data_IF_225045196834
#
_entry.id   IF_225045196834
#
_cell.length_a   1.000
_cell.length_b   1.000
_cell.length_c   1.000
_cell.angle_alpha   90.00
_cell.angle_beta   90.00
_cell.angle_gamma   90.00
#
_symmetry.space_group_name_H-M   'P 1'
#
loop_
_entity.id
_entity.type
_entity.pdbx_description
1 polymer ?
#
# COMPACT_ATOMS: atom_id res chain seq x y z
N UNK A 1 8.46 -10.16 -4.37
CA UNK A 1 7.25 -9.88 -4.30
C UNK A 1 6.39 -11.10 -3.77
N UNK A 2 5.78 -10.82 -2.58
CA UNK A 2 5.73 -12.27 -1.91
C UNK A 2 4.59 -12.66 -2.60
N UNK A 3 3.95 -14.32 -2.65
CA UNK A 3 3.31 -14.58 -3.46
C UNK A 3 1.42 -14.81 -2.30
N UNK A 4 1.44 -14.18 -1.34
CA UNK A 4 0.28 -15.12 -0.76
C UNK A 4 -0.17 -13.84 0.37
N UNK A 5 -0.46 -12.62 0.03
CA UNK A 5 -0.74 -11.83 1.03
C UNK A 5 -2.25 -11.40 0.90
N UNK A 6 -3.03 -10.87 1.73
CA UNK A 6 -4.60 -11.06 1.89
C UNK A 6 -4.41 -9.26 2.66
N UNK A 7 -5.47 -8.14 2.45
CA UNK A 7 -6.06 -7.60 3.10
C UNK A 7 -7.27 -7.98 3.86
N UNK A 8 -7.09 -7.53 5.65
CA UNK A 8 -8.12 -7.69 6.46
C UNK A 8 -9.42 -7.17 5.74
N UNK A 9 -9.47 -6.35 4.86
CA UNK A 9 -10.74 -5.41 4.29
C UNK A 9 -10.60 -4.78 2.81
N UNK A 10 -12.00 -4.99 2.42
CA UNK A 10 -12.22 -4.37 1.31
C UNK A 10 -12.60 -3.07 0.57
N UNK A 11 -11.78 -2.39 1.59
CA UNK A 11 -12.28 -0.58 1.52
C UNK A 11 -11.26 0.29 2.14
N UNK A 12 -10.67 0.89 2.14
CA UNK A 12 -9.36 1.87 2.52
C UNK A 12 -9.64 2.68 3.70
N UNK A 13 -10.88 3.03 4.13
CA UNK A 13 -11.03 3.29 5.68
C UNK A 13 -11.27 1.82 6.71
N UNK A 14 -12.03 1.13 6.58
CA UNK A 14 -11.67 -0.11 6.96
C UNK A 14 -10.39 -0.67 6.96
N UNK A 15 -9.68 -0.28 5.88
CA UNK A 15 -8.54 -1.00 6.06
C UNK A 15 -7.93 -0.37 7.21
N UNK A 16 -7.53 0.85 7.11
CA UNK A 16 -6.86 1.84 7.96
C UNK A 16 -6.79 1.64 9.98
N UNK A 17 -8.25 0.89 10.08
CA UNK A 17 -8.11 0.76 11.42
C UNK A 17 -7.08 -0.29 11.13
N UNK A 18 -6.39 -1.21 10.97
CA UNK A 18 -5.68 -1.99 11.37
C UNK A 18 -4.35 -1.76 10.77
N UNK A 19 -4.24 -1.76 9.28
CA UNK A 19 -3.12 -1.57 8.66
C UNK A 19 -1.92 -1.22 9.19
N UNK A 20 -2.06 -0.08 9.98
CA UNK A 20 -0.93 0.83 10.59
C UNK A 20 -0.81 0.80 11.69
N UNK A 21 -1.54 -0.12 12.97
CA UNK A 21 -1.24 -0.12 13.93
C UNK A 21 -1.88 -1.55 14.38
N UNK A 22 -1.75 -1.53 16.06
CA UNK A 22 -1.61 -3.39 16.34
C UNK A 22 -3.13 -3.61 16.56
N UNK A 23 -4.04 -2.97 15.82
CA UNK A 23 -5.70 -4.07 15.84
C UNK A 23 -5.65 -4.90 14.19
N UNK A 24 -5.98 -5.51 14.46
CA UNK A 24 -6.18 -6.38 13.63
C UNK A 24 -7.51 -7.62 13.82
N UNK A 25 -7.87 -8.30 13.15
CA UNK A 25 -9.40 -9.58 13.36
C UNK A 25 -9.56 -10.20 14.92
N UNK A 26 -8.71 -10.09 15.57
CA UNK A 26 -8.78 -10.82 16.79
C UNK A 26 -8.67 -9.77 18.01
N UNK A 27 -8.27 -8.76 17.76
CA UNK A 27 -8.39 -7.76 18.85
C UNK A 27 -9.93 -7.02 18.97
N UNK A 28 -10.03 -6.67 20.39
CA UNK A 28 -11.50 -6.70 20.90
C UNK A 28 -11.31 -5.28 21.32
N UNK A 29 -10.80 -4.40 20.92
CA UNK A 29 -10.89 -2.60 21.43
C UNK A 29 -10.85 -1.88 20.31
N UNK A 30 -11.20 -0.71 20.00
CA UNK A 30 -11.72 0.13 18.68
C UNK A 30 -10.23 0.76 18.75
N UNK A 31 -10.07 0.04 17.23
CA UNK A 31 -8.50 0.37 16.76
C UNK A 31 -7.82 1.64 17.50
N UNK A 32 -8.32 2.87 17.63
CA UNK A 32 -7.72 4.08 17.96
C UNK A 32 -6.95 4.22 19.53
N UNK A 33 -7.51 2.86 20.15
CA UNK A 33 -6.63 2.67 21.11
C UNK A 33 -5.62 1.81 21.17
N UNK A 34 -4.95 1.06 20.19
CA UNK A 34 -3.66 0.74 19.98
C UNK A 34 -2.98 1.83 18.83
N UNK A 35 -1.83 1.27 19.61
CA UNK A 35 -0.16 2.18 19.11
C UNK A 35 -0.49 2.16 18.19
N UNK A 36 -0.65 3.46 16.94
CA UNK A 36 -0.12 3.57 15.64
C UNK A 36 1.40 3.93 14.73
N UNK A 37 1.48 2.87 14.30
CA UNK A 37 3.25 2.64 13.22
C UNK A 37 3.64 4.48 13.12
N UNK A 38 3.09 5.28 12.83
CA UNK A 38 3.70 6.72 12.74
C UNK A 38 4.34 7.34 14.13
N UNK A 39 3.58 7.20 15.11
CA UNK A 39 3.70 7.99 16.02
C UNK A 39 5.18 6.86 17.43
N UNK A 40 5.06 5.51 16.92
CA UNK A 40 6.36 4.74 17.31
C UNK A 40 7.91 5.59 16.08
N UNK A 41 7.38 5.54 15.00
CA UNK A 41 8.58 6.22 14.44
C UNK A 41 9.00 7.54 14.44
N UNK A 42 8.16 8.55 14.85
CA UNK A 42 8.28 9.66 15.65
C UNK A 42 8.81 9.36 17.06
N UNK A 43 8.56 8.69 17.99
CA UNK A 43 9.02 8.47 19.58
C UNK A 43 10.46 7.56 18.93
N UNK A 44 10.77 6.91 18.11
CA UNK A 44 12.06 6.08 17.69
C UNK A 44 13.15 7.57 17.34
N UNK A 45 12.61 8.62 16.72
CA UNK A 45 13.57 10.14 16.33
C UNK A 45 13.88 9.52 14.78
N UNK A 46 12.86 9.06 14.51
CA UNK A 46 12.47 9.03 12.73
C UNK A 46 11.65 10.71 12.85
N UNK A 47 12.16 11.22 11.14
CA UNK A 47 11.40 12.90 10.65
C UNK A 47 9.81 11.61 9.95
N UNK A 48 9.23 12.14 10.41
CA UNK A 48 8.01 11.55 9.42
C UNK A 48 7.03 12.38 8.44
N UNK A 49 6.96 11.46 7.49
CA UNK A 49 6.46 12.44 5.68
C UNK A 49 5.32 11.53 5.74
N UNK A 50 3.93 11.89 5.06
CA UNK A 50 3.06 11.67 4.60
C UNK A 50 2.68 12.31 3.13
N UNK A 51 2.79 11.75 2.27
CA UNK A 51 2.09 12.43 0.69
C UNK A 51 1.57 11.57 0.47
N UNK A 52 0.47 12.64 0.21
CA UNK A 52 -0.88 11.91 0.05
C UNK A 52 -1.74 12.28 -1.63
N UNK A 53 -1.81 11.47 -2.42
CA UNK A 53 -2.46 11.51 -3.43
C UNK A 53 -3.92 11.37 -3.79
N UNK A 54 -4.51 10.45 -3.09
CA UNK A 54 -5.94 10.51 -2.58
C UNK A 54 -6.74 11.81 -2.33
N UNK A 55 -7.76 11.81 -2.62
CA UNK A 55 -8.88 12.82 -2.18
C UNK A 55 -9.12 12.42 -0.55
N UNK A 56 -9.25 13.39 0.11
CA UNK A 56 -9.64 13.26 1.36
C UNK A 56 -11.05 14.05 1.63
N UNK A 57 -11.97 13.28 1.10
CA UNK A 57 -13.32 13.81 1.75
C UNK A 57 -13.76 13.00 2.87
N UNK A 58 -15.47 12.92 2.89
CA UNK A 58 -15.72 12.27 4.24
C UNK A 58 -15.95 10.31 3.96
N UNK A 59 -15.17 10.33 2.84
CA UNK A 59 -14.97 8.70 2.89
C UNK A 59 -13.66 8.40 3.64
N UNK A 60 -13.11 9.03 3.51
CA UNK A 60 -11.63 8.99 3.73
C UNK A 60 -11.40 9.74 5.33
N UNK A 61 -12.14 10.01 6.05
CA UNK A 61 -12.00 9.88 7.48
C UNK A 61 -10.94 9.43 8.05
N UNK A 62 -10.92 7.79 8.57
CA UNK A 62 -9.89 7.46 9.02
C UNK A 62 -8.18 7.29 8.58
N UNK A 63 -8.52 7.31 7.09
CA UNK A 63 -6.98 7.82 6.93
C UNK A 63 -6.38 9.11 7.15
N UNK A 64 -7.83 9.79 7.31
CA UNK A 64 -7.06 11.58 7.37
C UNK A 64 -6.76 11.26 9.05
N UNK A 65 -7.55 10.78 9.98
CA UNK A 65 -6.89 10.52 10.99
C UNK A 65 -5.61 10.13 11.30
N UNK A 66 -5.01 9.14 10.50
CA UNK A 66 -4.09 7.81 10.77
C UNK A 66 -2.53 9.28 9.87
N UNK A 67 -3.20 9.69 8.76
CA UNK A 67 -1.84 10.56 7.92
C UNK A 67 -1.56 11.66 8.56
N UNK A 68 -2.52 12.28 9.65
CA UNK A 68 -2.50 13.68 10.49
C UNK A 68 -1.30 12.85 11.62
N UNK A 69 -1.15 11.89 11.85
CA UNK A 69 -0.44 11.86 12.79
C UNK A 69 1.23 11.72 12.17
N UNK A 70 1.50 12.12 10.84
CA UNK A 70 2.59 12.23 10.76
C UNK A 70 3.29 13.73 11.09
N UNK A 71 4.51 14.20 11.31
CA UNK A 71 4.91 15.62 11.33
C UNK A 71 4.73 16.27 10.15
N UNK A 72 5.43 15.75 8.80
CA UNK A 72 5.30 16.56 7.67
C UNK A 72 3.78 15.82 7.00
N UNK A 73 2.72 16.43 6.77
CA UNK A 73 1.82 15.97 5.82
C UNK A 73 1.09 17.18 4.61
N UNK A 74 1.26 16.02 3.69
CA UNK A 74 1.39 17.15 2.23
C UNK A 74 -0.09 16.74 1.13
N UNK A 75 -0.82 17.05 1.29
CA UNK A 75 -2.12 16.98 0.40
C UNK A 75 -2.17 17.57 -0.50
N UNK A 76 -1.73 16.11 -1.82
CA UNK A 76 -1.29 17.01 -2.94
C UNK A 76 -2.61 17.55 -3.86
N UNK A 77 -3.94 16.77 -3.74
CA UNK A 77 -4.91 17.24 -4.73
C UNK A 77 -5.25 18.29 -4.36
N UNK A 78 -5.39 18.39 -2.89
CA UNK A 78 -6.22 19.82 -2.37
C UNK A 78 -4.83 20.67 -2.64
N UNK A 79 -3.83 20.97 -2.41
CA UNK A 79 -2.69 21.60 -2.11
C UNK A 79 -2.53 21.92 -3.26
N UNK A 80 -2.66 21.69 -4.37
CA UNK A 80 -1.96 21.70 -5.45
C UNK A 80 -1.10 22.55 -5.87
N UNK A 81 -1.71 24.07 -5.81
CA UNK A 81 -1.27 25.12 -6.47
C UNK A 81 -0.12 26.09 -5.54
N UNK A 82 -0.06 25.48 -4.03
CA UNK A 82 1.10 25.54 -3.11
C UNK A 82 2.52 24.92 -3.39
N UNK A 83 2.13 23.26 -4.12
CA UNK A 83 3.33 22.16 -4.04
C UNK A 83 3.67 22.24 -5.76
N UNK A 84 3.18 23.06 -6.87
CA UNK A 84 3.67 23.06 -8.30
C UNK A 84 3.48 24.20 -8.99
N UNK A 85 4.30 24.17 -9.82
CA UNK A 85 4.49 25.43 -10.90
C UNK A 85 3.26 25.31 -11.65
N UNK A 86 2.63 26.18 -12.67
CA UNK A 86 2.09 26.20 -13.97
C UNK A 86 2.49 24.89 -14.68
N UNK A 87 1.88 23.79 -15.22
CA UNK A 87 2.00 23.38 -16.36
C UNK A 87 2.94 22.09 -15.48
N UNK A 88 3.35 21.74 -14.25
CA UNK A 88 4.11 20.74 -13.44
C UNK A 88 3.43 19.90 -12.80
N UNK A 89 2.05 19.99 -12.85
CA UNK A 89 0.95 18.98 -12.02
C UNK A 89 0.12 18.37 -13.46
N UNK A 90 0.69 16.73 -13.08
CA UNK A 90 -0.06 16.39 -14.04
C UNK A 90 -1.40 15.83 -14.08
N UNK A 91 -2.16 15.56 -12.47
CA UNK A 91 -3.08 15.11 -11.73
C UNK A 91 -2.82 13.59 -11.24
N UNK A 92 -1.75 13.07 -11.68
CA UNK A 92 -1.64 11.37 -11.67
C UNK A 92 -0.79 11.28 -10.65
N UNK A 93 -0.42 9.91 -9.96
CA UNK A 93 0.18 9.16 -9.20
C UNK A 93 1.77 9.29 -9.34
N UNK A 94 2.47 10.15 -10.45
CA UNK A 94 3.60 10.57 -10.73
C UNK A 94 4.24 12.13 -10.40
N UNK A 95 2.93 12.62 -9.75
CA UNK A 95 2.93 14.30 -9.23
C UNK A 95 4.34 14.21 -7.82
N UNK A 96 3.70 12.34 -7.36
CA UNK A 96 4.46 12.59 -6.11
C UNK A 96 5.89 12.63 -6.25
N UNK A 97 6.69 11.65 -7.35
CA UNK A 97 8.03 11.95 -7.33
C UNK A 97 8.57 13.34 -7.40
N UNK A 98 7.84 13.99 -8.51
CA UNK A 98 8.19 15.85 -8.59
C UNK A 98 8.02 16.23 -7.17
N UNK A 99 7.01 16.07 -6.41
CA UNK A 99 7.23 16.81 -5.15
C UNK A 99 7.74 16.44 -4.37
N UNK A 100 8.42 15.12 -4.25
CA UNK A 100 9.38 14.57 -3.22
C UNK A 100 10.91 14.80 -3.32
N UNK A 101 10.82 15.18 -4.73
CA UNK A 101 12.71 15.51 -5.15
C UNK A 101 12.35 17.17 -4.84
N UNK A 102 11.73 17.66 -5.29
CA UNK A 102 11.89 19.17 -5.01
C UNK A 102 11.92 19.71 -3.60
N UNK A 103 10.63 18.99 -2.78
CA UNK A 103 10.39 19.68 -1.77
C UNK A 103 10.56 18.39 0.01
N UNK A 104 11.06 17.65 -0.96
CA UNK A 104 11.10 16.31 0.59
C UNK A 104 12.77 16.37 0.84
N UNK A 105 13.46 16.10 -0.33
CA UNK A 105 15.03 15.91 -0.57
C UNK A 105 15.93 16.88 0.85
N UNK A 106 15.70 18.08 0.56
CA UNK A 106 16.04 18.93 1.36
C UNK A 106 16.19 19.07 3.00
N UNK A 107 14.57 17.88 3.11
CA UNK A 107 14.03 18.37 4.43
C UNK A 107 14.14 17.26 5.32
N UNK A 108 14.90 15.68 4.66
CA UNK A 108 15.03 15.10 5.48
C UNK A 108 16.48 14.76 6.23
N UNK A 109 15.73 13.72 6.99
CA UNK A 109 16.94 13.76 8.28
C UNK A 109 17.87 12.94 8.25
N UNK A 110 18.63 12.12 9.10
CA UNK A 110 19.53 11.03 9.57
C UNK A 110 18.62 9.96 9.51
N UNK A 111 17.61 9.52 9.72
CA UNK A 111 16.36 8.36 9.84
C UNK A 111 15.02 9.03 9.67
N UNK A 112 14.24 8.74 8.76
CA UNK A 112 13.20 9.23 7.73
C UNK A 112 12.33 7.70 7.52
N UNK A 113 10.56 7.82 8.15
CA UNK A 113 9.66 7.10 7.49
C UNK A 113 9.01 7.80 6.49
N UNK A 114 8.45 7.60 5.79
CA UNK A 114 7.88 8.39 4.36
C UNK A 114 6.89 7.50 3.84
N UNK A 115 5.58 7.78 4.01
CA UNK A 115 4.51 7.30 3.26
C UNK A 115 4.25 8.06 2.09
N UNK A 116 4.15 7.33 1.05
CA UNK A 116 3.70 7.80 -0.29
C UNK A 116 2.15 6.61 -0.32
N UNK A 117 0.85 7.34 -0.10
CA UNK A 117 -0.31 7.31 -0.47
C UNK A 117 -0.85 7.24 -1.81
N UNK A 118 -0.69 6.51 -2.47
CA UNK A 118 -1.27 6.77 -4.51
C UNK A 118 -3.09 6.57 -4.16
N UNK A 119 -3.08 7.03 -5.48
CA UNK A 119 -4.80 6.19 -6.23
C UNK A 119 -4.51 5.17 -6.34
N UNK A 120 -3.56 4.73 -7.48
CA UNK A 120 -3.11 3.45 -7.35
C UNK A 120 -4.23 3.14 -8.51
N UNK A 121 -4.77 1.91 -8.31
CA UNK A 121 -5.90 1.23 -9.51
C UNK A 121 -7.16 1.66 -9.08
N UNK A 122 -7.91 2.45 -7.98
CA UNK A 122 -8.99 3.02 -7.57
C UNK A 122 -10.03 3.35 -9.00
N UNK A 123 -11.43 3.15 -8.60
CA UNK A 123 -12.25 3.58 -9.68
C UNK A 123 -12.21 5.22 -10.06
N UNK A 124 -12.47 5.07 -11.05
CA UNK A 124 -12.85 5.12 -12.54
C UNK A 124 -11.47 4.58 -13.01
N UNK A 125 -11.09 3.69 -13.42
CA UNK A 125 -9.41 2.65 -13.54
C UNK A 125 -8.86 3.50 -14.43
N UNK A 126 -9.81 4.79 -16.03
CA UNK A 126 -9.57 4.92 -16.71
C UNK A 126 -9.07 6.21 -16.73
N UNK A 127 -9.47 6.98 -15.66
CA UNK A 127 -8.72 8.19 -14.62
C UNK A 127 -7.44 8.16 -13.91
N UNK A 128 -6.80 6.87 -13.86
CA UNK A 128 -5.44 6.75 -12.80
C UNK A 128 -4.46 7.01 -13.62
N UNK A 129 -4.76 6.88 -15.25
CA UNK A 129 -3.52 6.79 -15.86
C UNK A 129 -3.44 7.96 -17.12
N UNK A 130 -2.46 8.64 -18.14
CA UNK A 130 -2.55 9.37 -18.87
C UNK A 130 -2.73 8.50 -20.46
N UNK A 131 -2.76 9.11 -21.19
CA UNK A 131 -3.06 8.60 -22.25
C UNK A 131 -2.29 7.99 -23.15
N UNK A 132 -1.27 8.07 -22.38
CA UNK A 132 0.43 7.41 -23.00
C UNK A 132 0.66 6.21 -22.31
N UNK A 133 -0.23 5.94 -21.53
CA UNK A 133 -0.37 4.45 -20.40
C UNK A 133 -1.30 3.80 -20.66
N UNK A 134 -2.14 4.25 -21.83
CA UNK A 134 -3.34 3.47 -22.41
C UNK A 134 -2.52 2.18 -23.46
N UNK A 135 -1.89 1.18 -23.46
CA UNK A 135 -1.34 0.49 -23.48
C UNK A 135 -2.23 -1.16 -24.22
N UNK A 136 -2.62 -1.76 -23.62
CA UNK A 136 -3.58 -2.44 -23.31
C UNK A 136 -5.31 -2.28 -23.89
N UNK A 137 -5.34 -3.16 -25.07
CA UNK A 137 -6.67 -2.87 -25.83
C UNK A 137 -7.84 -4.21 -24.54
N UNK A 138 -9.04 -3.89 -25.06
CA UNK A 138 -9.82 -5.47 -25.17
C UNK A 138 -9.44 -6.43 -26.59
N UNK A 139 -8.95 -6.28 -27.19
CA UNK A 139 -8.72 -7.52 -28.26
C UNK A 139 -6.90 -8.37 -27.30
N UNK A 140 -6.20 -7.28 -26.54
CA UNK A 140 -5.08 -8.22 -26.05
C UNK A 140 -5.36 -8.96 -24.75
N UNK A 141 -6.55 -9.08 -24.44
CA UNK A 141 -7.01 -9.33 -23.00
C UNK A 141 -8.08 -11.18 -23.47
N UNK A 142 -7.64 -11.99 -22.30
CA UNK A 142 -9.00 -13.01 -22.23
C UNK A 142 -9.75 -12.28 -21.38
N UNK A 143 -11.01 -12.74 -21.25
CA UNK A 143 -12.10 -12.79 -20.58
C UNK A 143 -12.51 -14.07 -20.04
N UNK A 144 -12.09 -15.11 -20.65
CA UNK A 144 -12.53 -16.61 -20.26
C UNK A 144 -12.88 -16.66 -18.66
N UNK A 145 -12.52 -16.21 -17.93
CA UNK A 145 -12.11 -16.82 -16.62
C UNK A 145 -13.14 -15.46 -15.76
N UNK A 146 -13.75 -14.41 -16.42
CA UNK A 146 -14.47 -13.27 -15.88
C UNK A 146 -15.88 -13.51 -16.12
N UNK A 147 -16.78 -12.36 -15.45
CA UNK A 147 -18.25 -12.70 -15.87
C UNK A 147 -18.48 -11.05 -16.48
N UNK A 148 -18.05 -10.67 -17.69
CA UNK A 148 -18.03 -9.73 -18.51
C UNK A 148 -19.21 -9.96 -19.67
N UNK A 149 -20.28 -9.27 -19.79
CA UNK A 149 -21.32 -9.35 -20.65
C UNK A 149 -21.10 -8.52 -22.37
N UNK A 150 -20.28 -7.62 -21.80
CA UNK A 150 -20.52 -6.08 -23.18
C UNK A 150 -18.86 -5.84 -23.39
N UNK A 151 -19.10 -5.32 -24.63
CA UNK A 151 -17.60 -4.67 -24.77
C UNK A 151 -16.87 -3.31 -23.88
N UNK A 152 -18.07 -2.42 -23.25
CA UNK A 152 -18.15 -1.76 -21.85
C UNK A 152 -17.37 -2.45 -20.66
N UNK A 153 -17.81 -4.04 -20.70
CA UNK A 153 -17.47 -4.92 -19.51
C UNK A 153 -15.96 -4.80 -19.64
N UNK A 154 -15.45 -5.28 -20.79
CA UNK A 154 -14.38 -5.74 -21.30
C UNK A 154 -13.26 -4.17 -21.38
N UNK A 155 -13.59 -3.29 -21.94
CA UNK A 155 -12.77 -1.58 -21.79
C UNK A 155 -12.16 -1.74 -20.68
N UNK A 156 -13.42 -1.36 -19.22
CA UNK A 156 -13.16 -1.72 -17.40
C UNK A 156 -12.32 -2.50 -17.13
N UNK A 157 -11.94 -3.61 -17.60
CA UNK A 157 -11.16 -4.55 -17.46
C UNK A 157 -9.45 -3.78 -17.97
N UNK A 158 -9.68 -3.77 -19.60
CA UNK A 158 -8.49 -3.12 -20.04
C UNK A 158 -8.17 -1.73 -19.22
N UNK A 159 -8.51 -1.19 -19.05
CA UNK A 159 -8.49 0.54 -18.18
C UNK A 159 -7.77 -0.67 -16.93
N UNK A 160 -8.72 -1.10 -15.95
CA UNK A 160 -7.89 -1.87 -14.99
C UNK A 160 -6.34 -1.86 -15.20
N UNK A 161 -6.14 -3.13 -15.87
CA UNK A 161 -4.85 -3.88 -16.70
C UNK A 161 -3.66 -2.54 -16.98
N UNK A 162 -4.45 -0.80 -17.69
CA UNK A 162 -3.53 -0.18 -18.20
C UNK A 162 -3.27 0.60 -16.46
N UNK A 163 -4.02 0.84 -15.70
CA UNK A 163 -4.15 1.16 -14.65
C UNK A 163 -2.82 0.64 -13.29
N UNK A 164 -2.49 -0.90 -13.97
CA UNK A 164 -1.35 -1.37 -12.98
C UNK A 164 -0.75 -1.27 -13.81
N UNK A 165 -0.10 -1.09 -15.56
CA UNK A 165 0.97 -0.93 -16.25
C UNK A 165 1.27 0.57 -15.35
N UNK A 166 0.10 1.83 -15.06
CA UNK A 166 1.31 3.11 -14.86
C UNK A 166 1.50 2.60 -13.56
N UNK A 167 0.46 2.05 -12.53
CA UNK A 167 1.40 1.99 -11.37
C UNK A 167 2.56 1.44 -10.93
N UNK A 168 2.85 0.39 -12.00
CA UNK A 168 4.41 -0.24 -11.80
C UNK A 168 5.38 0.94 -12.29
N UNK A 169 4.87 1.45 -13.07
CA UNK A 169 5.81 2.57 -13.80
C UNK A 169 6.21 3.50 -12.45
N UNK A 170 5.09 3.95 -11.63
CA UNK A 170 4.96 5.31 -10.66
C UNK A 170 6.06 4.52 -9.36
N UNK A 171 5.67 3.32 -9.10
CA UNK A 171 6.66 2.31 -8.36
C UNK A 171 7.52 2.40 -8.08
N UNK A 172 8.07 1.95 -9.68
CA UNK A 172 9.37 2.00 -10.41
C UNK A 172 10.56 3.56 -9.88
N UNK A 173 9.62 4.66 -10.29
CA UNK A 173 9.98 5.75 -9.73
C UNK A 173 10.40 6.17 -8.12
N UNK A 174 9.33 5.78 -7.14
CA UNK A 174 9.38 5.74 -5.83
C UNK A 174 10.90 4.77 -5.74
N UNK A 175 11.35 3.59 -6.07
CA UNK A 175 11.95 2.66 -6.17
C UNK A 175 13.79 3.81 -6.12
N UNK A 176 13.53 3.82 -7.61
CA UNK A 176 14.54 4.85 -7.89
C UNK A 176 15.02 6.26 -7.19
N UNK A 177 13.97 6.75 -5.65
CA UNK A 177 14.69 7.75 -5.40
C UNK A 177 15.09 7.16 -4.11
N UNK A 178 15.19 5.62 -3.58
CA UNK A 178 15.93 5.27 -2.75
C UNK A 178 17.27 4.62 -3.01
N UNK A 179 17.17 4.60 -4.45
CA UNK A 179 18.73 3.33 -4.81
C UNK A 179 19.32 3.48 -4.35
N UNK A 180 20.08 5.12 -4.10
CA UNK A 180 21.66 5.43 -3.67
C UNK A 180 21.25 5.75 -2.33
N UNK A 181 20.97 5.35 -1.29
CA UNK A 181 20.35 5.15 0.03
C UNK A 181 20.36 3.90 0.49
N UNK A 182 21.20 3.68 1.87
CA UNK A 182 20.50 2.56 2.96
C UNK A 182 19.05 2.80 3.48
N UNK A 183 18.36 1.99 2.06
CA UNK A 183 16.73 1.77 2.48
C UNK A 183 15.77 0.63 2.10
N UNK A 184 15.01 0.72 2.81
CA UNK A 184 13.99 0.04 2.74
C UNK A 184 12.55 0.69 2.29
N UNK A 185 11.88 -0.24 1.10
CA UNK A 185 10.51 0.01 0.69
C UNK A 185 9.93 -0.32 0.92
N UNK A 186 8.89 -1.16 1.21
CA UNK A 186 7.43 -1.67 1.45
C UNK A 186 6.53 -0.93 0.84
N UNK A 187 5.88 -1.95 -0.36
CA UNK A 187 4.61 -1.64 -1.35
C UNK A 187 3.46 -2.54 -0.88
N UNK A 188 2.66 -2.20 -0.32
CA UNK A 188 1.48 -2.81 -0.20
C UNK A 188 -0.09 -1.96 -0.84
N UNK A 189 -0.72 -2.84 -1.34
CA UNK A 189 -2.17 -2.54 -1.74
C UNK A 189 -2.97 -2.52 -0.59
N UNK A 190 -4.23 -1.33 -0.29
CA UNK A 190 -4.53 -1.30 1.09
C UNK A 190 -5.84 -2.32 0.66
N UNK A 191 -6.44 -2.96 -0.10
CA UNK A 191 -6.93 -3.46 -0.83
C UNK A 191 -7.25 -4.13 -1.98
N UNK A 192 -7.79 -5.36 -2.66
CA UNK A 192 -7.80 -5.10 -4.75
C UNK A 192 -8.91 -4.75 -4.93
N UNK A 193 -9.54 -5.04 -6.02
CA UNK A 193 -10.47 -4.60 -6.76
C UNK A 193 -11.26 -5.96 -7.51
N UNK A 194 -12.50 -6.57 -6.97
CA UNK A 194 -13.23 -7.73 -8.09
C UNK A 194 -13.10 -6.47 -9.38
N UNK A 195 -12.46 -7.41 -10.65
CA UNK A 195 -12.75 -6.86 -11.87
C UNK A 195 -13.42 -7.66 -12.63
N UNK A 196 -14.80 -8.37 -11.90
CA UNK A 196 -15.69 -9.37 -12.79
C UNK A 196 -15.19 -10.98 -12.70
N UNK A 197 -14.02 -10.99 -11.52
CA UNK A 197 -14.10 -12.82 -10.87
C UNK A 197 -14.83 -13.11 -10.46
N UNK A 198 -15.53 -12.26 -9.74
CA UNK A 198 -16.43 -13.16 -8.51
C UNK A 198 -18.16 -13.18 -9.19
N UNK A 199 -18.49 -11.89 -10.05
CA UNK A 199 -19.88 -12.03 -10.74
C UNK A 199 -19.63 -10.94 -11.67
N UNK A 200 -20.91 -9.97 -11.89
CA UNK A 200 -20.98 -9.38 -13.39
C UNK A 200 -20.71 -7.99 -12.73
N UNK A 201 -19.93 -7.22 -11.44
CA UNK A 201 -19.95 -6.32 -11.22
C UNK A 201 -18.37 -6.49 -11.32
N UNK A 202 -17.86 -4.95 -11.11
CA UNK A 202 -16.63 -4.47 -10.48
C UNK A 202 -16.47 -3.64 -9.43
N UNK A 203 -15.20 -3.59 -8.60
CA UNK A 203 -15.03 -2.44 -7.75
C UNK A 203 -14.60 -3.78 -6.30
N UNK A 204 -15.03 -2.51 -5.40
CA UNK A 204 -14.52 -2.95 -3.96
C UNK A 204 -15.76 -4.54 -3.05
N UNK A 205 -15.03 -5.11 -2.67
CA UNK A 205 -15.68 -6.55 -2.46
C UNK A 205 -14.73 -6.87 -1.22
N UNK A 206 -15.60 -7.79 -0.46
CA UNK A 206 -14.57 -9.29 0.26
C UNK A 206 -14.79 -10.30 -0.08
N UNK A 207 -14.25 -10.87 -1.78
CA UNK A 207 -14.59 -11.69 -1.93
C UNK A 207 -13.02 -11.72 -2.67
N UNK A 208 -12.39 -13.19 -2.70
CA UNK A 208 -11.42 -13.56 -2.74
C UNK A 208 -10.40 -12.25 -3.89
N UNK A 209 -10.71 -11.86 -4.70
CA UNK A 209 -10.31 -11.07 -5.88
C UNK A 209 -9.91 -9.65 -5.34
N UNK A 210 -11.15 -8.88 -4.28
CA UNK A 210 -10.97 -7.89 -3.49
C UNK A 210 -10.50 -7.95 -2.70
N UNK A 211 -9.55 -8.65 -1.97
CA UNK A 211 -8.66 -8.99 -0.64
C UNK A 211 -7.45 -9.53 -1.23
N UNK A 212 -7.15 -10.28 -2.32
CA UNK A 212 -5.56 -10.90 -2.08
C UNK A 212 -4.70 -9.55 -2.99
N UNK A 213 -4.10 -9.16 -2.43
CA UNK A 213 -3.01 -8.15 -2.50
C UNK A 213 -1.46 -8.08 -3.12
N UNK A 214 -1.03 -7.39 -4.01
CA UNK A 214 0.70 -7.38 -3.90
C UNK A 214 0.90 -6.49 -2.48
N UNK A 215 1.98 -7.54 -2.15
CA UNK A 215 3.04 -6.81 -1.10
C UNK A 215 4.09 -7.19 -1.26
N UNK A 216 4.97 -6.06 -1.69
CA UNK A 216 6.54 -6.05 -2.14
C UNK A 216 7.29 -5.35 -1.33
N UNK A 217 8.45 -5.95 -1.19
CA UNK A 217 9.67 -4.55 -0.74
C UNK A 217 11.14 -4.91 -1.37
N UNK A 218 11.00 -3.55 -1.48
CA UNK A 218 12.34 -3.57 -2.05
C UNK A 218 13.43 -2.80 -1.10
N UNK A 219 14.67 -3.32 -1.44
CA UNK A 219 15.71 -2.79 -0.53
C UNK A 219 16.89 -2.54 -1.65
N UNK A 220 17.33 -1.23 -1.46
CA UNK A 220 18.39 -0.40 -2.34
C UNK A 220 19.97 -1.48 -2.28
N UNK A 221 21.08 -1.27 -2.88
CA UNK A 221 22.20 -1.69 -3.05
C UNK A 221 22.88 -2.03 -1.88
N UNK A 222 23.07 -0.41 -1.24
CA UNK A 222 23.45 -0.15 -0.03
C UNK A 222 23.08 -0.87 1.25
N UNK A 223 21.08 -1.18 1.37
CA UNK A 223 20.73 -1.87 2.24
C UNK A 223 21.42 -3.35 1.92
N UNK A 224 21.19 -4.18 0.93
CA UNK A 224 21.74 -5.49 1.03
C UNK A 224 23.24 -5.61 1.44
N UNK A 225 24.15 -4.75 0.86
CA UNK A 225 25.48 -4.56 1.77
C UNK A 225 25.27 -4.35 3.35
N UNK A 226 24.46 -3.78 3.75
CA UNK A 226 25.11 -3.53 5.49
C UNK A 226 23.99 -4.49 5.93
N UNK A 227 22.40 -5.26 5.88
CA UNK A 227 21.89 -5.79 6.33
C UNK A 227 21.49 -7.09 5.40
N UNK A 228 22.72 -8.40 5.03
CA UNK A 228 22.71 -9.05 4.96
C UNK A 228 21.64 -10.30 5.44
N UNK A 229 21.91 -10.32 6.46
CA UNK A 229 20.56 -10.95 7.55
C UNK A 229 19.04 -10.57 7.46
N UNK A 230 18.96 -9.33 6.95
CA UNK A 230 17.55 -8.94 6.80
C UNK A 230 17.02 -9.45 5.72
N UNK A 231 18.23 -9.19 4.50
CA UNK A 231 17.82 -9.44 3.47
C UNK A 231 17.85 -11.37 3.11
N UNK A 232 17.88 -12.03 4.06
CA UNK A 232 18.07 -13.61 4.01
C UNK A 232 16.47 -13.38 4.97
N UNK A 233 16.01 -12.92 5.86
CA UNK A 233 14.52 -13.23 6.69
C UNK A 233 13.83 -12.66 5.21
N UNK A 234 13.56 -11.65 4.97
CA UNK A 234 12.65 -11.91 3.51
C UNK A 234 12.17 -12.20 2.26
N UNK A 235 13.93 -13.11 1.73
CA UNK A 235 14.09 -14.32 0.91
C UNK A 235 13.10 -15.14 1.47
N UNK A 236 13.33 -15.66 2.71
CA UNK A 236 12.88 -17.12 3.36
C UNK A 236 11.58 -16.73 3.52
N UNK A 237 10.66 -15.86 3.35
CA UNK A 237 9.30 -15.29 3.71
C UNK A 237 8.35 -15.35 2.51
N UNK A 238 8.72 -14.68 1.28
CA UNK A 238 8.36 -14.87 0.07
C UNK A 238 7.21 -15.66 0.30
N UNK A 239 7.22 -17.06 -0.16
CA UNK A 239 5.97 -17.79 0.20
C UNK A 239 4.81 -18.12 1.11
N UNK A 240 4.62 -17.04 1.98
CA UNK A 240 4.24 -17.38 3.47
C UNK A 240 2.99 -16.61 3.51
N UNK A 241 1.80 -17.33 3.58
CA UNK A 241 0.96 -16.63 3.62
C UNK A 241 0.70 -15.13 4.81
N UNK A 242 0.46 -14.25 4.17
CA UNK A 242 0.44 -13.03 5.13
C UNK A 242 -0.94 -12.23 4.63
N UNK A 243 -1.37 -11.36 6.68
CA UNK A 243 -2.14 -10.32 6.23
C UNK A 243 -1.78 -9.10 6.49
N UNK A 244 -2.69 -7.97 5.93
CA UNK A 244 -1.97 -7.13 6.12
C UNK A 244 -2.46 -5.89 7.11
N UNK A 245 -3.18 -6.50 8.64
CA UNK A 245 -3.54 -6.12 9.35
C UNK A 245 -2.18 -6.19 10.36
N UNK A 246 -1.12 -7.59 9.84
CA UNK A 246 -0.03 -7.92 10.74
C UNK A 246 1.03 -6.99 10.07
N UNK A 247 0.70 -5.94 9.28
CA UNK A 247 2.20 -5.36 8.99
C UNK A 247 3.10 -4.81 9.93
N UNK A 248 2.59 -4.03 11.23
CA UNK A 248 3.34 -4.01 11.99
C UNK A 248 4.13 -4.73 13.32
N UNK A 249 3.68 -5.68 12.84
CA UNK A 249 4.65 -6.46 13.71
C UNK A 249 5.76 -7.39 12.83
N UNK A 250 5.42 -7.24 11.15
CA UNK A 250 6.56 -7.12 10.65
C UNK A 250 7.89 -6.37 10.53
N UNK A 251 7.16 -5.33 9.95
CA UNK A 251 7.84 -4.07 9.83
C UNK A 251 8.61 -3.39 10.63
N UNK A 252 8.36 -3.26 11.97
CA UNK A 252 9.22 -2.59 13.23
C UNK A 252 10.18 -3.15 13.11
N UNK A 253 10.04 -4.71 13.69
CA UNK A 253 11.37 -5.09 13.63
C UNK A 253 11.92 -5.51 12.70
N UNK A 254 11.84 -5.77 11.49
CA UNK A 254 12.71 -5.73 10.16
C UNK A 254 13.51 -4.41 10.57
N UNK A 255 13.11 -3.22 10.56
CA UNK A 255 13.92 -1.84 11.10
C UNK A 255 14.58 -1.54 12.02
N UNK A 256 14.11 -2.56 12.95
CA UNK A 256 15.04 -2.89 14.43
C UNK A 256 14.42 -2.15 15.64
N UNK A 257 13.15 -1.69 15.29
CA UNK A 257 12.12 -1.30 16.64
C UNK A 257 11.65 -2.58 17.17
N UNK A 258 11.61 -2.35 18.57
CA UNK A 258 10.86 -3.77 19.11
C UNK A 258 9.53 -2.62 20.06
N UNK A 259 8.82 -3.13 20.38
CA UNK A 259 7.71 -2.45 21.22
C UNK A 259 6.90 -4.15 22.17
N UNK A 260 6.31 -3.33 23.14
CA UNK A 260 5.96 -4.35 23.98
C UNK A 260 4.62 -4.97 23.50
N UNK A 261 3.84 -4.33 22.97
CA UNK A 261 2.96 -4.58 21.95
C UNK A 261 3.48 -6.00 20.45
N UNK A 262 4.35 -5.70 20.42
CA UNK A 262 4.78 -7.01 19.24
C UNK A 262 4.66 -8.29 19.71
N UNK A 263 3.82 -9.60 18.51
CA UNK A 263 3.55 -10.73 18.79
C UNK A 263 4.13 -11.24 17.66
N UNK A 264 5.16 -12.24 18.05
CA UNK A 264 6.41 -12.75 17.38
C UNK A 264 5.41 -13.27 16.38
N UNK A 265 4.60 -14.58 16.80
CA UNK A 265 4.27 -15.04 15.80
C UNK A 265 2.94 -14.64 14.65
N UNK A 266 3.22 -13.00 14.77
CA UNK A 266 2.27 -12.49 13.58
C UNK A 266 3.44 -11.61 12.87
N UNK A 267 4.47 -11.61 13.43
CA UNK A 267 5.50 -11.56 12.78
C UNK A 267 6.19 -12.39 11.47
N UNK A 268 6.18 -11.62 10.16
CA UNK A 268 6.53 -12.72 8.95
C UNK A 268 7.79 -13.28 9.20
N UNK A 269 8.63 -12.30 9.34
CA UNK A 269 10.40 -12.91 9.62
C UNK A 269 10.87 -13.62 10.46
N UNK A 270 9.92 -13.55 11.76
CA UNK A 270 10.61 -14.56 13.00
C UNK A 270 10.27 -15.74 12.65
N UNK A 271 10.91 -16.39 13.13
CA UNK A 271 10.95 -18.23 13.16
C UNK A 271 9.62 -18.90 13.96
N UNK A 272 9.27 -17.66 14.54
CA UNK A 272 7.97 -18.23 15.71
C UNK A 272 6.63 -18.04 14.60
N UNK A 273 6.86 -17.33 13.45
CA UNK A 273 5.80 -17.15 12.31
C UNK A 273 4.47 -17.92 12.62
N UNK A 274 2.93 -17.62 12.64
CA UNK A 274 2.35 -18.87 12.70
C UNK A 274 1.97 -18.63 10.70
N UNK A 275 2.10 -19.55 10.24
CA UNK A 275 1.85 -19.78 9.20
C UNK A 275 0.33 -20.68 8.97
N UNK A 276 0.14 -20.84 10.27
CA UNK A 276 -1.46 -21.80 10.09
C UNK A 276 -2.27 -21.02 10.44
N UNK A 277 -1.93 -19.77 11.19
CA UNK A 277 -3.30 -19.05 11.67
C UNK A 277 -4.04 -18.48 10.65
N UNK A 278 -5.27 -19.05 11.24
CA UNK A 278 -6.67 -18.82 10.21
C UNK A 278 -6.43 -17.17 9.93
N UNK A 279 -6.88 -16.90 8.64
CA UNK A 279 -6.96 -15.30 8.09
C UNK A 279 -8.17 -15.26 7.95
N UNK A 280 -8.99 -13.84 8.96
CA UNK A 280 -10.16 -13.61 8.96
C UNK A 280 -10.08 -12.16 8.49
N UNK A 281 -10.83 -12.52 7.69
CA UNK A 281 -11.56 -10.95 6.69
C UNK A 281 -12.91 -10.46 7.04
N UNK A 282 -13.13 -9.52 6.44
CA UNK A 282 -14.28 -8.45 6.59
C UNK A 282 -14.72 -8.94 8.13
N UNK A 283 -15.90 -7.46 8.41
CA UNK A 283 -16.37 -7.75 9.81
C UNK A 283 -17.55 -8.99 9.64
N UNK A 284 -18.09 -9.31 8.68
CA UNK A 284 -18.60 -10.87 8.63
C UNK A 284 -18.08 -11.62 7.47
N UNK A 285 -17.43 -12.28 8.64
CA UNK A 285 -16.40 -13.59 7.45
C UNK A 285 -16.87 -14.60 6.93
N UNK A 286 -16.20 -14.40 6.07
CA UNK A 286 -17.09 -15.29 5.07
C UNK A 286 -15.25 -15.85 4.59
N UNK A 287 -15.97 -17.13 6.21
CA UNK A 287 -14.82 -18.18 6.22
C UNK A 287 -14.87 -18.95 5.02
N UNK A 288 -13.77 -19.19 3.94
CA UNK A 288 -13.31 -20.12 3.05
C UNK A 288 -12.41 -20.90 3.52
#
# INVERSE_FOLDING_TARGET
MFSDTISKEGSTSDVFESLLNYSDAETNKPWYHYRNMIDIFKRSHYETFWLEKQFVDQWSLIQDLVSSRSKNRYLLQRDRNLYFLPGEWTGYDEDILTFYSKNILSQLKSKNFIVFHLRGSHKTYSERFPKSFAKFKPSDLSFSNLHVSNDRDKQIVADYVNSLYYNDFVLNGIFNLFKDKDAIVFYLSDHAQDVFESGPTYGHSCSKAGLEIPFMIYVSDIFKEKHPEKVKLIKNALNKPFMSDDLIHSLLPLVGIHTKDEIESKNLFSPQFDAQRKRITCRWGIGS
#
